data_IF_822924096853
#
_entry.id   IF_822924096853
#
_cell.length_a   1.000
_cell.length_b   1.000
_cell.length_c   1.000
_cell.angle_alpha   90.00
_cell.angle_beta   90.00
_cell.angle_gamma   90.00
#
_symmetry.space_group_name_H-M   'P 1'
#
loop_
_entity.id
_entity.type
_entity.pdbx_description
1 polymer ?
#
# COMPACT_ATOMS: atom_id res chain seq x y z
N UNK A 1 19.89 16.08 -1.44
CA UNK A 1 18.80 15.85 -2.11
C UNK A 1 18.08 14.33 -1.43
N UNK A 2 17.59 14.78 -0.17
CA UNK A 2 17.23 14.20 0.78
C UNK A 2 15.85 13.52 1.03
N UNK A 3 15.69 11.87 0.35
CA UNK A 3 14.52 11.57 0.82
C UNK A 3 14.20 11.08 2.08
N UNK A 4 14.06 11.79 3.04
CA UNK A 4 13.63 10.96 4.33
C UNK A 4 11.89 10.48 4.61
N UNK A 5 12.16 9.33 4.34
CA UNK A 5 10.83 8.38 4.64
C UNK A 5 10.87 8.92 6.52
N UNK A 6 9.93 10.21 6.65
CA UNK A 6 10.07 10.10 8.09
C UNK A 6 9.10 9.24 9.23
N UNK A 7 9.33 8.56 10.54
CA UNK A 7 8.54 7.64 11.03
C UNK A 7 8.24 8.30 11.93
N UNK A 8 6.85 8.56 11.79
CA UNK A 8 6.23 9.14 13.07
C UNK A 8 5.33 7.55 13.57
N UNK A 9 5.41 7.47 14.93
CA UNK A 9 4.57 6.17 15.44
C UNK A 9 3.26 6.10 15.10
N UNK A 10 3.06 6.18 13.73
CA UNK A 10 1.80 6.28 13.49
C UNK A 10 0.62 5.23 13.26
N UNK A 11 -0.64 4.96 14.33
CA UNK A 11 -1.29 3.58 13.83
C UNK A 11 -1.87 3.71 12.54
N UNK A 12 -2.19 2.93 11.66
CA UNK A 12 -2.96 2.82 10.59
C UNK A 12 -3.79 1.84 10.62
N UNK A 13 -5.02 1.78 10.41
CA UNK A 13 -5.87 0.81 10.09
C UNK A 13 -5.64 -0.08 9.11
N UNK A 14 -5.24 -1.05 9.24
CA UNK A 14 -5.16 -2.18 8.02
C UNK A 14 -6.84 -2.64 7.58
N UNK A 15 -7.03 -2.62 6.41
CA UNK A 15 -8.61 -2.93 6.16
C UNK A 15 -8.08 -4.75 5.31
N UNK A 16 -6.92 -4.70 5.10
CA UNK A 16 -6.15 -5.87 3.92
C UNK A 16 -5.04 -5.99 3.74
N UNK A 17 -4.21 -6.84 3.55
CA UNK A 17 -2.84 -7.21 2.89
C UNK A 17 -3.37 -7.32 1.48
N UNK A 18 -2.97 -6.44 0.53
CA UNK A 18 -2.35 -6.92 -0.72
C UNK A 18 -1.54 -8.06 -1.40
N UNK A 19 -0.43 -7.90 -0.75
CA UNK A 19 0.56 -9.07 -0.55
C UNK A 19 2.22 -7.99 -0.30
N UNK A 20 3.04 -9.27 -0.48
CA UNK A 20 4.56 -8.62 -0.24
C UNK A 20 5.35 -8.66 -1.32
N UNK A 21 5.99 -7.33 -1.58
CA UNK A 21 7.01 -7.17 -2.41
C UNK A 21 8.32 -6.84 -1.95
N UNK A 22 8.91 -7.46 -2.30
CA UNK A 22 10.57 -7.91 -2.81
C UNK A 22 11.30 -6.65 -3.29
N UNK A 23 12.00 -5.57 -2.11
CA UNK A 23 12.67 -4.72 -3.48
C UNK A 23 14.09 -5.26 -2.74
N UNK A 24 15.06 -5.44 -3.67
CA UNK A 24 16.84 -5.61 -2.98
C UNK A 24 17.03 -6.52 -2.26
N UNK A 25 16.62 -6.23 -1.10
CA UNK A 25 17.33 -7.31 0.15
C UNK A 25 15.95 -7.09 1.33
N UNK A 26 14.95 -5.97 1.22
CA UNK A 26 13.75 -5.91 2.04
C UNK A 26 12.18 -6.49 1.56
N UNK A 27 11.89 -6.77 2.37
CA UNK A 27 10.30 -6.96 2.54
C UNK A 27 9.18 -6.76 2.95
N UNK A 28 8.61 -5.69 1.48
CA UNK A 28 7.54 -5.22 1.64
C UNK A 28 6.21 -5.18 2.06
N UNK A 29 5.38 -5.61 2.79
CA UNK A 29 4.20 -5.56 2.90
C UNK A 29 3.83 -4.51 2.27
N UNK A 30 2.64 -4.76 1.05
CA UNK A 30 1.35 -3.81 0.49
C UNK A 30 0.14 -3.81 1.29
N UNK A 31 -0.33 -3.23 2.25
CA UNK A 31 -1.31 -3.09 2.78
C UNK A 31 -2.52 -2.04 2.69
N UNK A 32 -3.50 -2.19 2.59
CA UNK A 32 -4.44 -1.18 2.10
C UNK A 32 -5.15 -0.94 3.64
N UNK A 33 -5.11 0.49 3.05
CA UNK A 33 -4.92 1.64 4.77
C UNK A 33 -6.44 2.02 4.36
N UNK A 34 -7.04 2.43 3.46
CA UNK A 34 -8.64 3.11 2.98
C UNK A 34 -9.24 2.04 1.67
N UNK A 35 -10.74 2.20 2.23
CA UNK A 35 -11.24 1.44 1.12
C UNK A 35 -12.61 2.31 1.20
N UNK A 36 -13.67 2.73 0.08
CA UNK A 36 -14.75 3.30 -0.18
C UNK A 36 -15.35 1.68 -0.92
N UNK A 37 -16.78 1.93 -0.27
CA UNK A 37 -18.17 1.31 -1.06
C UNK A 37 -18.44 1.82 -2.07
N UNK A 38 -18.35 1.19 -3.14
CA UNK A 38 -19.15 1.90 -3.84
C UNK A 38 -20.38 1.08 -4.85
N UNK A 39 -20.71 0.25 -4.10
CA UNK A 39 -22.07 -0.59 -4.68
C UNK A 39 -22.04 -1.60 -3.54
N UNK A 40 -23.33 -2.28 -4.02
CA UNK A 40 -23.56 -4.02 -4.22
C UNK A 40 -23.54 -4.37 -5.14
N UNK A 41 -23.60 -6.05 -5.44
CA UNK A 41 -23.84 -6.73 -6.35
C UNK A 41 -23.59 -8.25 -5.83
N UNK A 42 -25.38 -8.17 -5.94
CA UNK A 42 -25.96 -9.58 -5.30
C UNK A 42 -26.18 -10.14 -4.18
N UNK A 43 -26.39 -8.64 -3.32
CA UNK A 43 -26.24 -8.56 -1.97
C UNK A 43 -25.01 -8.36 -1.17
N UNK A 44 -23.57 -8.87 -2.20
CA UNK A 44 -22.70 -8.45 -1.22
C UNK A 44 -22.17 -7.17 -1.70
N UNK A 45 -21.29 -6.54 -0.53
CA UNK A 45 -20.63 -5.04 -0.57
C UNK A 45 -19.25 -5.00 -1.68
N UNK A 46 -19.41 -4.50 -2.68
CA UNK A 46 -17.82 -4.24 -2.82
C UNK A 46 -17.56 -3.16 -2.83
N UNK A 47 -16.23 -3.21 -2.45
CA UNK A 47 -15.23 -1.81 -1.82
C UNK A 47 -13.97 -1.42 -3.19
N UNK A 48 -13.88 -0.35 -3.49
CA UNK A 48 -13.10 0.23 -4.10
C UNK A 48 -11.98 0.57 -3.43
N UNK A 49 -10.79 0.11 -3.44
CA UNK A 49 -9.45 0.51 -2.36
C UNK A 49 -9.18 1.87 -3.25
N UNK A 50 -9.15 2.73 -2.04
CA UNK A 50 -8.49 4.23 -2.60
C UNK A 50 -7.53 4.42 -1.85
N UNK A 51 -6.98 3.46 -0.92
CA UNK A 51 -5.57 4.10 -0.68
C UNK A 51 -4.61 2.35 0.04
N UNK A 52 -3.66 2.18 -0.26
CA UNK A 52 -2.88 1.82 0.00
C UNK A 52 -1.28 1.90 0.61
N UNK A 53 -0.69 1.35 1.41
CA UNK A 53 0.40 1.62 1.84
C UNK A 53 1.55 0.91 1.74
N UNK A 54 2.77 1.01 2.17
CA UNK A 54 3.67 -0.14 2.27
C UNK A 54 4.56 -0.28 3.37
N UNK A 55 4.44 -1.41 4.08
CA UNK A 55 5.22 -1.36 5.60
C UNK A 55 6.03 -2.20 5.37
N UNK A 56 7.72 -1.91 5.98
CA UNK A 56 8.92 -2.70 5.96
C UNK A 56 8.76 -3.42 7.17
N UNK A 57 8.85 -4.74 7.22
CA UNK A 57 8.98 -5.42 8.27
C UNK A 57 10.47 -5.37 8.90
N UNK A 58 11.28 -4.88 8.23
CA UNK A 58 12.61 -4.83 9.23
C UNK A 58 12.38 -3.42 10.15
N UNK A 59 12.90 -3.31 11.41
CA UNK A 59 13.10 -2.18 12.07
C UNK A 59 14.37 -1.34 11.59
N UNK A 60 14.70 -1.45 10.33
CA UNK A 60 15.87 -0.49 9.96
C UNK A 60 15.54 -0.07 8.22
N UNK A 61 14.23 0.86 8.88
CA UNK A 61 13.65 1.77 7.45
C UNK A 61 14.61 2.71 7.45
N UNK A 62 16.10 2.38 7.40
CA UNK A 62 17.21 3.74 6.88
C UNK A 62 16.95 3.78 5.22
N UNK A 63 16.22 4.27 4.67
CA UNK A 63 16.35 5.08 3.61
C UNK A 63 16.06 3.66 2.37
N UNK A 64 15.08 3.92 1.78
CA UNK A 64 14.47 3.24 0.89
C UNK A 64 15.35 3.99 -0.81
N UNK A 65 16.52 3.60 -0.96
CA UNK A 65 16.70 4.77 -2.20
C UNK A 65 15.34 5.13 -3.03
N UNK A 66 16.23 6.68 -3.57
CA UNK A 66 15.25 7.03 -4.68
C UNK A 66 14.74 6.30 -5.49
N UNK A 67 15.16 5.17 -6.52
CA UNK A 67 14.62 4.25 -7.19
C UNK A 67 13.61 3.23 -6.03
N UNK A 68 13.47 3.06 -4.78
CA UNK A 68 12.43 2.36 -4.28
C UNK A 68 11.36 2.45 -4.20
N UNK A 69 11.44 4.28 -3.75
CA UNK A 69 10.63 4.84 -3.36
C UNK A 69 9.95 5.26 -4.89
N UNK A 70 10.72 5.69 -6.09
CA UNK A 70 10.26 5.79 -7.28
C UNK A 70 8.97 4.37 -8.00
N UNK A 71 9.59 3.06 -7.46
CA UNK A 71 8.85 1.92 -7.53
C UNK A 71 7.47 1.90 -6.77
N UNK A 72 7.58 1.76 -5.23
CA UNK A 72 6.71 2.21 -4.68
C UNK A 72 5.54 3.20 -5.36
N UNK A 73 5.49 4.20 -5.52
CA UNK A 73 4.83 4.83 -6.18
C UNK A 73 4.25 4.85 -7.62
N UNK A 74 5.09 4.13 -8.44
CA UNK A 74 4.36 3.49 -9.88
C UNK A 74 3.72 2.38 -9.31
N UNK A 75 4.00 1.75 -8.49
CA UNK A 75 3.03 0.50 -7.78
C UNK A 75 1.76 0.79 -7.84
N UNK A 76 2.06 2.03 -6.63
CA UNK A 76 0.79 2.71 -5.72
C UNK A 76 -0.12 3.39 -7.09
N UNK A 77 0.47 4.01 -8.22
CA UNK A 77 0.03 4.77 -9.32
C UNK A 77 -0.92 3.76 -10.04
N UNK A 78 0.02 2.46 -10.47
CA UNK A 78 -1.02 1.59 -11.27
C UNK A 78 -1.72 0.90 -10.50
N UNK A 79 -1.91 0.21 -9.40
CA UNK A 79 -2.90 0.11 -8.28
C UNK A 79 -4.16 1.07 -8.35
N UNK A 80 -3.94 1.90 -8.58
CA UNK A 80 -4.90 3.27 -8.39
C UNK A 80 -5.72 3.38 -9.48
N UNK A 81 -4.94 3.26 -11.10
CA UNK A 81 -5.34 3.52 -11.98
C UNK A 81 -6.20 2.15 -12.74
N UNK A 82 -5.43 1.20 -11.81
CA UNK A 82 -6.22 -0.22 -12.25
C UNK A 82 -7.66 0.08 -11.31
N UNK A 83 -8.82 0.03 -11.28
CA UNK A 83 -9.35 0.30 -10.25
C UNK A 83 -9.89 -1.23 -9.78
N UNK A 84 -9.19 -1.33 -8.81
CA UNK A 84 -9.38 -2.23 -8.14
C UNK A 84 -10.55 -2.63 -7.20
N UNK A 85 -11.11 -3.15 -7.44
CA UNK A 85 -12.53 -2.80 -6.89
C UNK A 85 -12.15 -4.93 -6.08
N UNK A 86 -12.86 -5.24 -4.70
CA UNK A 86 -12.76 -6.26 -3.83
C UNK A 86 -13.98 -6.32 -3.37
N UNK A 87 -14.70 -7.72 -3.25
CA UNK A 87 -15.92 -7.65 -2.99
C UNK A 87 -15.45 -9.37 -1.72
N UNK A 88 -16.19 -8.63 -0.70
CA UNK A 88 -15.84 -9.52 0.70
C UNK A 88 -17.24 -10.75 0.86
#
# INVERSE_FOLDING_TARGET
MSCAFQWTNKVYIIYGVVGTIRLLAVTYFLVITSRKEVGTYLGFPIFRVMSMKFMACNGILRLSSCQEVRTFVFVEKGLLTSTSYFMV
#
